data_IF_855895622504
#
_entry.id   IF_855895622504
#
_cell.length_a   1.000
_cell.length_b   1.000
_cell.length_c   1.000
_cell.angle_alpha   90.00
_cell.angle_beta   90.00
_cell.angle_gamma   90.00
#
_symmetry.space_group_name_H-M   'P 1'
#
loop_
_entity.id
_entity.type
_entity.pdbx_description
1 polymer ?
#
# COMPACT_ATOMS: atom_id res chain seq x y z
N UNK A 1 11.76 6.52 16.17
CA UNK A 1 13.25 6.54 15.64
C UNK A 1 13.83 6.60 16.71
N UNK A 2 14.16 7.40 17.94
CA UNK A 2 15.61 7.23 18.70
C UNK A 2 15.36 5.56 19.07
N UNK A 3 14.79 4.48 19.52
CA UNK A 3 14.87 3.22 19.91
C UNK A 3 15.37 2.48 18.78
N UNK A 4 15.03 3.07 17.09
CA UNK A 4 15.91 1.82 16.58
C UNK A 4 17.55 2.21 15.89
N UNK A 5 17.91 3.83 16.07
CA UNK A 5 19.13 3.89 16.32
C UNK A 5 20.00 3.74 17.66
N UNK A 6 18.96 3.39 18.57
CA UNK A 6 19.84 3.05 20.01
C UNK A 6 20.42 1.21 19.75
N UNK A 7 19.23 0.86 19.29
CA UNK A 7 19.49 -0.62 18.92
C UNK A 7 20.38 -1.08 17.54
N UNK A 8 20.31 -0.31 16.99
CA UNK A 8 21.57 -0.09 15.76
C UNK A 8 23.22 -0.24 16.51
N UNK A 9 23.14 1.61 17.39
CA UNK A 9 24.12 1.37 18.15
C UNK A 9 24.66 -0.02 19.54
N UNK A 10 23.85 -0.10 19.85
CA UNK A 10 23.92 -1.56 20.63
C UNK A 10 24.32 -2.61 19.64
N UNK A 11 24.38 -2.62 18.81
CA UNK A 11 24.52 -3.99 17.57
C UNK A 11 25.92 -3.68 16.93
N UNK A 12 26.20 -2.16 16.91
CA UNK A 12 27.65 -1.50 16.59
C UNK A 12 28.45 -1.67 17.75
N UNK A 13 28.14 -1.65 18.76
CA UNK A 13 29.01 -1.71 19.72
C UNK A 13 29.21 -3.05 20.13
N UNK A 14 28.17 -4.34 20.04
CA UNK A 14 28.71 -5.49 19.77
C UNK A 14 30.03 -5.63 19.19
N UNK A 15 30.00 -5.32 18.03
CA UNK A 15 30.67 -5.76 16.98
C UNK A 15 32.30 -5.54 16.94
N UNK A 16 31.99 -4.20 17.26
CA UNK A 16 33.35 -3.49 17.61
C UNK A 16 33.47 -2.50 19.00
N UNK A 17 34.11 -3.16 19.99
CA UNK A 17 34.32 -2.20 20.99
C UNK A 17 35.08 -1.35 21.64
N UNK A 18 36.18 -0.99 20.46
CA UNK A 18 37.08 -0.03 20.73
C UNK A 18 37.32 1.54 19.67
N UNK A 19 36.16 1.89 19.27
CA UNK A 19 35.83 2.99 18.52
C UNK A 19 35.11 4.00 19.50
N UNK A 20 35.70 4.37 20.32
CA UNK A 20 35.46 5.94 20.91
C UNK A 20 36.34 7.04 20.73
N UNK A 21 35.66 7.21 19.46
CA UNK A 21 36.45 8.93 19.07
C UNK A 21 35.08 9.25 18.44
N UNK A 22 34.38 10.29 19.05
CA UNK A 22 33.33 11.48 18.16
C UNK A 22 34.30 12.39 17.07
N UNK A 23 34.07 11.27 16.04
CA UNK A 23 34.14 11.97 14.31
C UNK A 23 33.08 12.52 13.98
N UNK A 24 33.05 13.40 13.14
CA UNK A 24 32.07 14.54 12.27
C UNK A 24 30.42 13.11 11.84
N UNK A 25 29.66 12.85 12.74
CA UNK A 25 28.83 11.72 12.02
C UNK A 25 29.22 10.79 10.70
N UNK A 26 30.45 9.99 10.99
CA UNK A 26 30.44 9.31 10.40
C UNK A 26 29.12 7.90 10.22
N UNK A 27 28.30 7.74 9.09
CA UNK A 27 27.56 7.00 9.33
C UNK A 27 27.51 5.52 9.28
N UNK A 28 27.26 4.81 10.72
CA UNK A 28 27.50 3.59 10.92
C UNK A 28 27.79 2.86 9.66
N UNK A 29 28.82 1.64 10.33
CA UNK A 29 29.45 0.67 8.88
C UNK A 29 28.36 0.52 8.26
N UNK A 30 27.37 -0.10 8.63
CA UNK A 30 25.57 -0.94 8.17
C UNK A 30 25.77 0.34 6.76
N UNK A 31 25.72 1.72 7.11
CA UNK A 31 25.10 2.62 6.21
C UNK A 31 26.56 2.85 5.35
N UNK A 32 27.82 2.45 5.47
CA UNK A 32 28.58 2.99 4.51
C UNK A 32 28.90 1.51 3.89
N UNK A 33 28.73 0.23 4.23
CA UNK A 33 28.44 -0.93 3.59
C UNK A 33 27.54 -0.65 2.33
N UNK A 34 26.56 -0.61 2.87
CA UNK A 34 25.19 -0.30 1.62
C UNK A 34 25.95 0.75 0.72
N UNK A 35 26.03 1.72 0.77
CA UNK A 35 26.67 2.62 0.02
C UNK A 35 27.78 2.12 -0.76
N UNK A 36 28.74 1.27 -0.55
CA UNK A 36 29.57 0.39 -1.25
C UNK A 36 28.62 -0.01 -2.27
N UNK A 37 27.37 -1.30 -1.52
CA UNK A 37 26.68 -1.96 -2.67
C UNK A 37 26.34 -0.98 -3.95
N UNK A 38 25.91 0.06 -3.62
CA UNK A 38 24.99 1.24 -4.34
C UNK A 38 25.98 1.93 -5.34
N UNK A 39 27.29 1.67 -5.30
CA UNK A 39 28.46 2.04 -6.09
C UNK A 39 28.94 0.87 -7.17
N UNK A 40 28.17 -0.44 -7.12
CA UNK A 40 28.79 -1.32 -7.81
C UNK A 40 28.06 -1.35 -9.26
N UNK A 41 28.46 -1.35 -10.07
CA UNK A 41 28.20 -1.75 -11.55
C UNK A 41 26.93 -2.66 -11.89
N UNK A 42 26.85 -3.34 -10.93
CA UNK A 42 25.34 -4.50 -11.04
C UNK A 42 24.78 -4.27 -9.47
N UNK A 43 24.46 -2.96 -9.41
CA UNK A 43 23.71 -2.83 -7.91
C UNK A 43 22.47 -3.67 -7.86
N UNK A 44 21.77 -3.41 -9.10
CA UNK A 44 20.69 -4.21 -8.78
C UNK A 44 20.31 -5.39 -8.21
N UNK A 45 21.15 -6.46 -9.04
CA UNK A 45 21.30 -7.87 -8.92
C UNK A 45 22.32 -8.28 -7.43
N UNK A 46 23.35 -6.95 -7.15
CA UNK A 46 23.53 -7.03 -5.68
C UNK A 46 22.48 -6.80 -4.60
N UNK A 47 21.17 -6.29 -4.91
CA UNK A 47 20.24 -5.57 -4.08
C UNK A 47 19.33 -6.93 -4.45
N UNK A 48 19.28 -7.78 -5.40
CA UNK A 48 18.32 -8.37 -5.44
C UNK A 48 18.56 -10.08 -4.51
N UNK A 49 19.83 -9.76 -4.41
CA UNK A 49 20.48 -11.44 -3.64
C UNK A 49 20.63 -11.08 -2.49
N UNK A 50 20.90 -9.47 -2.34
CA UNK A 50 21.13 -9.10 -0.96
C UNK A 50 19.97 -9.45 -0.23
N UNK A 51 18.60 -9.46 -0.76
CA UNK A 51 17.41 -9.27 -0.20
C UNK A 51 16.59 -10.91 -0.40
N UNK A 52 17.10 -11.40 -0.93
CA UNK A 52 17.60 -13.02 -0.89
C UNK A 52 17.80 -13.50 0.48
N UNK A 53 19.47 -13.37 0.57
CA UNK A 53 19.46 -13.79 1.65
C UNK A 53 19.14 -13.08 2.93
N UNK A 54 18.90 -12.03 3.05
CA UNK A 54 18.35 -11.45 4.08
C UNK A 54 17.25 -11.82 4.26
N UNK A 55 16.17 -12.43 3.52
CA UNK A 55 15.11 -13.65 3.86
C UNK A 55 15.71 -15.08 3.90
N UNK A 56 16.21 -15.45 3.74
CA UNK A 56 16.80 -16.97 4.02
C UNK A 56 17.38 -16.61 5.08
N UNK A 57 18.42 -15.76 5.75
CA UNK A 57 18.87 -15.87 7.41
C UNK A 57 18.07 -15.43 8.39
N UNK A 58 16.64 -14.82 8.34
CA UNK A 58 15.92 -14.55 8.90
C UNK A 58 15.01 -15.89 9.04
N UNK A 59 14.57 -16.55 8.01
CA UNK A 59 13.95 -17.98 8.05
C UNK A 59 14.67 -19.13 8.86
N UNK A 60 16.36 -19.04 8.82
CA UNK A 60 16.87 -20.16 9.85
C UNK A 60 17.15 -19.45 10.79
N UNK A 61 17.04 -18.36 11.66
CA UNK A 61 16.83 -17.98 12.69
C UNK A 61 15.45 -18.35 13.55
N UNK A 62 14.36 -18.18 12.64
CA UNK A 62 13.21 -18.03 13.86
C UNK A 62 13.31 -20.01 13.51
N UNK A 63 13.88 -20.40 12.87
CA UNK A 63 13.41 -22.26 13.13
C UNK A 63 14.60 -22.35 14.52
N UNK A 64 15.23 -21.65 14.55
CA UNK A 64 16.26 -22.10 16.25
C UNK A 64 15.41 -21.85 17.23
N UNK A 65 15.37 -22.92 17.77
CA UNK A 65 14.99 -22.74 19.56
C UNK A 65 15.52 -21.70 20.54
N UNK A 66 16.06 -20.86 20.03
CA UNK A 66 17.07 -20.34 20.27
C UNK A 66 16.47 -18.58 20.99
N UNK A 67 15.80 -18.11 20.56
CA UNK A 67 14.44 -17.27 20.83
C UNK A 67 13.79 -17.64 21.96
N UNK A 68 13.99 -17.83 22.93
CA UNK A 68 13.63 -18.04 24.42
C UNK A 68 13.03 -16.70 25.07
N UNK A 69 13.67 -15.49 25.03
CA UNK A 69 13.23 -14.48 25.74
C UNK A 69 13.60 -13.17 24.91
N UNK A 70 14.15 -13.38 22.99
CA UNK A 70 13.96 -12.42 22.61
C UNK A 70 12.47 -12.25 21.53
N UNK A 71 11.89 -11.36 21.98
CA UNK A 71 10.67 -11.32 20.94
C UNK A 71 11.12 -10.77 19.65
N UNK A 72 11.81 -12.00 18.80
CA UNK A 72 12.30 -12.05 17.10
C UNK A 72 11.27 -11.07 16.55
N UNK A 73 9.78 -10.42 16.91
CA UNK A 73 9.49 -9.44 16.00
C UNK A 73 9.50 -8.04 15.93
N UNK A 74 11.13 -8.03 16.25
CA UNK A 74 12.10 -6.74 16.58
C UNK A 74 13.10 -6.63 16.18
N UNK A 75 13.51 -7.76 15.31
CA UNK A 75 14.87 -7.75 14.66
C UNK A 75 14.93 -8.03 13.16
N UNK A 76 14.47 -6.60 12.29
CA UNK A 76 14.50 -7.21 10.77
C UNK A 76 15.53 -6.64 10.12
N UNK A 77 16.14 -7.01 9.79
CA UNK A 77 17.18 -6.39 8.87
C UNK A 77 16.47 -6.94 7.70
N UNK A 78 16.41 -6.30 6.55
CA UNK A 78 15.27 -6.37 4.96
C UNK A 78 16.08 -4.79 4.64
N UNK A 79 16.12 -5.42 3.27
CA UNK A 79 16.35 -4.26 1.91
C UNK A 79 15.69 -3.05 2.25
N UNK A 80 14.38 -2.78 2.52
CA UNK A 80 13.91 -1.66 2.86
C UNK A 80 14.25 -1.26 4.18
N UNK A 81 14.60 -1.81 5.12
CA UNK A 81 15.37 -1.41 6.82
C UNK A 81 16.73 -0.85 5.79
N UNK A 82 17.19 -1.07 5.19
CA UNK A 82 18.33 -0.50 4.62
C UNK A 82 18.32 0.74 3.96
N UNK A 83 17.38 0.99 3.33
CA UNK A 83 16.82 1.91 2.31
C UNK A 83 16.29 3.03 3.26
N UNK A 84 15.16 2.46 4.34
CA UNK A 84 15.40 3.80 5.07
C UNK A 84 16.27 4.15 6.05
N UNK A 85 16.98 3.95 6.42
CA UNK A 85 18.78 3.89 6.97
C UNK A 85 19.45 4.99 6.34
N UNK A 86 19.22 4.79 4.75
CA UNK A 86 20.02 5.26 3.91
C UNK A 86 19.28 6.70 3.27
N UNK A 87 17.52 6.44 3.49
CA UNK A 87 16.88 7.90 3.24
C UNK A 87 16.99 9.04 4.96
N UNK A 88 16.86 8.45 5.76
CA UNK A 88 17.43 9.16 7.32
C UNK A 88 18.71 9.88 7.00
N UNK A 89 19.79 9.25 6.79
CA UNK A 89 21.30 9.78 6.92
C UNK A 89 21.40 10.78 5.61
N UNK A 90 20.47 10.97 4.62
CA UNK A 90 20.24 11.27 3.17
C UNK A 90 20.55 12.93 3.44
N UNK A 91 19.71 13.64 4.68
CA UNK A 91 19.87 15.10 4.90
C UNK A 91 20.84 15.00 5.72
N UNK A 92 22.01 14.48 6.28
CA UNK A 92 23.26 14.45 7.05
C UNK A 92 24.50 13.80 6.64
N UNK A 93 24.65 13.56 4.93
CA UNK A 93 25.63 12.93 4.06
C UNK A 93 25.71 14.28 3.38
N UNK A 94 27.23 13.69 2.91
CA UNK A 94 28.15 14.23 1.90
C UNK A 94 26.91 14.99 0.32
N UNK A 95 27.14 15.98 -0.20
CA UNK A 95 26.49 15.70 -1.41
C UNK A 95 26.53 14.71 -3.01
N UNK A 96 27.94 14.36 -2.61
CA UNK A 96 28.37 13.19 -3.86
C UNK A 96 27.36 12.12 -3.44
N UNK A 97 27.27 11.77 -1.90
CA UNK A 97 26.74 10.19 -1.40
C UNK A 97 25.02 10.55 -1.69
N UNK A 98 24.47 12.06 -1.13
CA UNK A 98 23.22 12.40 -1.68
C UNK A 98 22.87 11.99 -3.35
N UNK A 99 23.28 12.59 -4.10
CA UNK A 99 23.52 12.49 -5.39
C UNK A 99 23.44 10.71 -6.34
N UNK A 100 24.33 10.09 -5.48
CA UNK A 100 24.47 8.25 -5.66
C UNK A 100 23.05 7.88 -4.88
N UNK A 101 22.66 8.31 -3.56
CA UNK A 101 21.17 7.60 -3.24
C UNK A 101 20.17 7.77 -3.78
N UNK A 102 19.62 9.06 -4.62
CA UNK A 102 18.89 9.37 -5.55
C UNK A 102 18.96 9.12 -6.64
N UNK A 103 20.13 8.82 -7.47
CA UNK A 103 20.56 7.87 -8.23
C UNK A 103 20.06 6.14 -8.41
N UNK A 104 20.71 5.73 -7.40
CA UNK A 104 20.52 4.68 -7.45
C UNK A 104 19.10 4.16 -6.54
N UNK A 105 18.35 4.62 -6.14
CA UNK A 105 16.96 4.56 -5.67
C UNK A 105 16.01 4.86 -6.76
N UNK A 106 16.04 5.77 -7.73
CA UNK A 106 15.72 5.71 -8.92
C UNK A 106 15.71 4.49 -9.73
N UNK A 107 17.05 4.18 -10.23
CA UNK A 107 17.51 3.17 -10.79
C UNK A 107 16.81 1.62 -9.82
N UNK A 108 16.15 1.82 -8.74
CA UNK A 108 15.95 0.84 -8.10
C UNK A 108 14.56 0.47 -8.27
N UNK A 109 13.72 1.48 -7.77
CA UNK A 109 12.20 1.78 -8.73
C UNK A 109 11.85 1.72 -10.02
N UNK A 110 12.42 2.22 -10.94
CA UNK A 110 12.78 1.83 -12.65
C UNK A 110 12.97 0.66 -13.01
N UNK A 111 13.74 -0.25 -11.64
CA UNK A 111 13.28 -1.82 -12.05
C UNK A 111 12.36 -2.38 -11.72
N UNK A 112 11.65 -1.94 -10.96
CA UNK A 112 10.07 -2.84 -10.51
C UNK A 112 10.83 -3.32 -9.54
N UNK A 113 11.40 -2.71 -8.30
CA UNK A 113 11.37 -3.15 -6.82
C UNK A 113 10.29 -2.69 -6.07
N UNK A 114 10.12 -3.15 -5.00
CA UNK A 114 8.90 -2.34 -4.29
C UNK A 114 9.68 -1.11 -3.47
N UNK A 115 8.96 -0.09 -3.21
CA UNK A 115 9.17 0.97 -2.40
C UNK A 115 8.15 1.15 -1.56
N UNK A 116 8.56 1.97 -0.41
CA UNK A 116 7.77 2.62 0.97
C UNK A 116 7.43 3.42 0.43
N UNK A 117 5.72 3.55 0.60
CA UNK A 117 4.98 5.04 0.11
C UNK A 117 4.81 5.96 1.45
N UNK A 118 4.29 4.63 2.36
CA UNK A 118 3.93 5.39 3.85
C UNK A 118 4.14 4.16 4.66
N UNK A 119 5.38 4.51 5.75
CA UNK A 119 5.38 3.84 6.89
C UNK A 119 4.08 3.63 8.33
N UNK A 120 4.12 2.19 8.21
CA UNK A 120 2.60 1.89 8.63
C UNK A 120 3.03 1.51 10.10
N UNK A 121 4.05 1.86 10.76
CA UNK A 121 4.55 2.13 12.01
C UNK A 121 4.42 3.42 12.42
N UNK A 122 4.82 4.14 11.55
CA UNK A 122 4.55 5.70 12.40
C UNK A 122 3.67 6.61 11.67
N UNK A 123 2.81 6.24 10.85
CA UNK A 123 1.79 6.94 9.72
C UNK A 123 2.99 7.93 8.72
N UNK A 124 3.95 7.94 8.61
CA UNK A 124 4.85 8.54 8.18
C UNK A 124 5.08 8.31 6.49
N UNK A 125 4.73 9.67 6.24
CA UNK A 125 4.71 9.82 4.53
C UNK A 125 6.14 10.45 3.80
N UNK A 126 7.17 9.74 3.54
CA UNK A 126 8.67 10.94 2.97
C UNK A 126 8.50 11.03 1.77
N UNK A 127 7.41 11.74 1.92
CA UNK A 127 7.03 12.75 0.18
C UNK A 127 8.02 13.44 -0.02
N UNK A 128 8.90 14.33 0.85
CA UNK A 128 9.89 14.87 0.13
C UNK A 128 11.24 14.53 0.16
N UNK A 129 11.36 13.30 -0.13
CA UNK A 129 12.39 12.63 -0.57
C UNK A 129 11.56 11.92 -2.00
N UNK A 130 10.38 11.24 -1.56
CA UNK A 130 10.06 10.64 -3.06
C UNK A 130 9.52 11.79 -4.04
N UNK A 131 9.38 12.60 -3.71
CA UNK A 131 9.44 14.18 -4.72
C UNK A 131 10.42 13.87 -5.68
N UNK A 132 12.19 14.00 -5.07
CA UNK A 132 12.97 14.32 -6.23
C UNK A 132 13.34 13.23 -6.74
N UNK A 133 13.07 11.55 -6.58
CA UNK A 133 13.10 10.60 -7.26
C UNK A 133 11.91 10.90 -8.06
N UNK A 134 11.03 10.75 -7.74
CA UNK A 134 9.63 10.54 -9.19
C UNK A 134 9.48 11.77 -10.10
N UNK A 135 10.63 13.03 -9.64
CA UNK A 135 10.25 13.86 -10.33
C UNK A 135 11.32 13.38 -11.66
N UNK A 136 12.00 12.32 -11.72
CA UNK A 136 13.08 12.07 -13.01
C UNK A 136 11.74 11.29 -13.67
N UNK A 137 10.61 10.63 -13.35
CA UNK A 137 9.41 10.13 -14.26
C UNK A 137 8.75 10.92 -15.12
N UNK A 138 8.83 12.24 -15.10
CA UNK A 138 7.74 13.04 -15.91
C UNK A 138 7.52 12.85 -17.03
N UNK A 139 6.24 13.01 -17.31
CA UNK A 139 5.73 12.51 -18.72
C UNK A 139 5.67 11.21 -19.01
N UNK A 140 6.11 10.55 -17.82
CA UNK A 140 5.88 8.71 -18.18
C UNK A 140 4.57 8.58 -17.18
N UNK A 141 4.16 8.39 -18.56
CA UNK A 141 2.21 7.55 -18.69
C UNK A 141 2.36 6.76 -17.52
N UNK A 142 0.67 7.08 -16.45
CA UNK A 142 0.95 5.68 -15.37
C UNK A 142 -0.54 5.16 -15.26
N UNK A 143 -0.47 4.12 -15.21
CA UNK A 143 -1.95 3.37 -14.55
C UNK A 143 -1.77 2.96 -13.31
N UNK A 144 -2.53 3.61 -12.52
CA UNK A 144 -2.43 2.93 -10.81
C UNK A 144 -3.33 2.21 -10.26
N UNK A 145 -3.61 1.19 -9.96
CA UNK A 145 -4.06 0.02 -9.08
C UNK A 145 -3.59 -0.14 -8.10
N UNK A 146 -4.37 -0.19 -6.81
CA UNK A 146 -4.14 -0.33 -5.60
C UNK A 146 -4.92 -2.02 -5.19
N UNK A 147 -4.27 -2.61 -4.21
CA UNK A 147 -4.86 -3.84 -3.88
C UNK A 147 -5.16 -3.64 -2.40
N UNK A 148 -6.29 -3.95 -1.19
CA UNK A 148 -6.42 -4.13 -0.64
C UNK A 148 -7.73 -5.11 0.18
N UNK A 149 -7.74 -5.70 1.47
CA UNK A 149 -8.07 -6.31 1.97
C UNK A 149 -7.68 -7.50 3.00
N UNK A 150 -8.32 -8.38 3.91
CA UNK A 150 -7.64 -8.71 5.32
C UNK A 150 -6.54 -9.28 5.58
N UNK A 151 -6.09 -9.19 6.54
CA UNK A 151 -4.49 -9.57 6.87
C UNK A 151 -4.39 -11.16 6.45
N UNK A 152 -3.35 -11.47 5.84
CA UNK A 152 -3.25 -13.11 5.15
C UNK A 152 -4.35 -13.34 4.11
N UNK A 153 -4.78 -12.43 3.51
CA UNK A 153 -5.47 -13.13 2.02
C UNK A 153 -4.59 -13.18 0.73
N UNK A 154 -3.78 -13.16 1.07
CA UNK A 154 -2.60 -13.12 -0.04
C UNK A 154 -2.61 -12.22 -1.02
N UNK A 155 -2.45 -10.58 -0.50
CA UNK A 155 -2.62 -9.62 -1.51
C UNK A 155 -1.07 -9.88 -2.20
N UNK A 156 -0.30 -9.40 -1.35
CA UNK A 156 1.09 -9.26 -2.36
C UNK A 156 1.48 -10.41 -2.95
N UNK A 157 0.98 -11.70 -2.61
CA UNK A 157 1.13 -13.07 -3.77
C UNK A 157 0.13 -12.94 -5.04
N UNK A 158 -1.27 -12.22 -5.06
CA UNK A 158 -1.87 -12.14 -5.61
C UNK A 158 -0.92 -10.93 -7.08
N UNK A 159 -0.90 -9.85 -6.27
CA UNK A 159 0.20 -8.87 -7.37
C UNK A 159 1.23 -9.64 -7.73
N UNK A 160 2.33 -10.54 -7.33
CA UNK A 160 3.53 -11.02 -7.62
C UNK A 160 2.92 -11.63 -8.79
N UNK A 161 2.10 -12.82 -8.73
CA UNK A 161 1.56 -13.51 -9.59
C UNK A 161 0.67 -13.05 -10.80
N UNK A 162 0.06 -11.96 -10.76
CA UNK A 162 -0.59 -11.12 -11.25
C UNK A 162 0.46 -10.45 -12.57
N UNK A 163 1.42 -9.54 -12.26
CA UNK A 163 2.36 -8.35 -12.51
C UNK A 163 4.19 -8.95 -12.52
N UNK A 164 4.26 -10.10 -11.92
CA UNK A 164 5.30 -10.22 -11.46
C UNK A 164 6.90 -9.65 -10.56
N UNK A 165 5.47 -8.88 -9.61
CA UNK A 165 6.95 -8.10 -8.67
C UNK A 165 7.24 -8.29 -8.26
N UNK A 166 7.69 -8.24 -6.76
CA UNK A 166 8.80 -9.27 -5.72
C UNK A 166 8.28 -8.26 -4.51
N UNK A 167 6.65 -7.87 -4.44
CA UNK A 167 6.20 -7.81 -2.41
C UNK A 167 6.85 -8.61 -2.03
N UNK A 168 6.88 -8.67 -0.18
CA UNK A 168 7.65 -9.58 0.50
C UNK A 168 6.71 -10.41 0.84
N UNK A 169 6.35 -11.82 1.04
CA UNK A 169 5.55 -12.91 0.96
C UNK A 169 5.85 -13.40 2.28
N UNK A 170 5.04 -13.54 3.43
CA UNK A 170 5.43 -14.10 4.58
C UNK A 170 4.42 -15.02 5.24
N UNK A 171 4.32 -15.71 5.97
CA UNK A 171 3.68 -16.63 7.07
C UNK A 171 3.48 -15.06 8.46
N UNK A 172 2.22 -14.46 8.40
CA UNK A 172 2.42 -13.47 9.08
C UNK A 172 2.08 -11.77 8.73
N UNK A 173 2.29 -10.60 9.42
CA UNK A 173 1.86 -9.65 9.12
C UNK A 173 3.13 -8.92 8.39
N UNK A 174 3.11 -9.29 6.87
CA UNK A 174 4.68 -8.86 6.24
C UNK A 174 4.42 -7.55 5.66
N UNK A 175 3.61 -6.69 5.71
CA UNK A 175 3.23 -5.47 4.82
C UNK A 175 2.40 -4.71 6.08
N UNK A 176 3.86 -3.35 6.58
CA UNK A 176 3.53 -2.72 7.45
C UNK A 176 3.42 -1.23 6.87
N UNK A 177 2.04 -0.52 6.28
CA UNK A 177 1.92 0.81 5.86
C UNK A 177 1.44 0.63 4.25
N UNK A 178 1.74 1.32 3.05
CA UNK A 178 1.35 0.72 1.49
C UNK A 178 3.28 0.94 1.04
N UNK A 179 3.28 0.46 0.03
CA UNK A 179 4.28 -0.08 -0.77
C UNK A 179 4.00 0.06 -2.32
N UNK A 180 4.65 0.84 -3.17
CA UNK A 180 4.45 0.75 -4.56
C UNK A 180 5.78 -0.33 -5.57
N UNK A 181 5.46 -0.36 -6.93
CA UNK A 181 5.91 -0.78 -7.15
C UNK A 181 5.84 -0.20 -9.19
N UNK A 182 6.29 0.13 -9.64
CA UNK A 182 6.39 0.49 -11.32
C UNK A 182 6.67 -0.86 -12.32
N UNK A 183 6.28 -1.22 -12.64
CA UNK A 183 6.25 -2.18 -13.86
C UNK A 183 6.19 -1.66 -15.08
N UNK A 184 7.51 -1.39 -15.59
CA UNK A 184 7.12 -0.73 -17.12
C UNK A 184 6.02 -1.70 -18.28
N UNK A 185 5.77 -1.07 -18.89
CA UNK A 185 4.83 -1.74 -20.31
C UNK A 185 6.17 -1.65 -21.45
N UNK A 186 6.38 -2.98 -22.04
CA UNK A 186 6.98 -3.02 -23.15
C UNK A 186 5.80 -3.70 -24.55
N UNK A 187 5.71 -2.64 -25.29
CA UNK A 187 4.91 -2.78 -26.30
C UNK A 187 5.43 -4.37 -27.07
N UNK A 188 4.68 -5.41 -27.97
CA UNK A 188 4.44 -6.52 -28.47
C UNK A 188 5.56 -6.65 -29.08
N UNK A 189 6.35 -5.41 -29.92
CA UNK A 189 7.26 -5.17 -31.27
C UNK A 189 8.04 -4.97 -30.63
N UNK A 190 8.51 -4.95 -29.41
CA UNK A 190 9.95 -4.21 -28.61
C UNK A 190 10.22 -5.54 -27.93
N UNK A 191 12.32 -5.87 -28.27
CA UNK A 191 12.77 -6.82 -27.66
C UNK A 191 13.01 -6.42 -25.73
N UNK A 192 12.27 -7.48 -25.43
CA UNK A 192 12.79 -7.24 -23.51
C UNK A 192 14.14 -7.63 -23.76
N UNK A 193 14.74 -7.76 -24.18
CA UNK A 193 16.56 -8.66 -24.14
C UNK A 193 16.70 -7.15 -23.69
N UNK A 194 16.64 -6.00 -24.17
CA UNK A 194 17.29 -4.72 -23.63
C UNK A 194 17.12 -3.97 -22.92
N UNK A 195 16.00 -4.38 -21.85
CA UNK A 195 15.14 -3.67 -20.85
C UNK A 195 15.80 -4.01 -19.43
N UNK A 196 16.77 -3.32 -18.51
CA UNK A 196 16.91 -4.05 -17.34
C UNK A 196 15.26 -3.77 -16.33
N UNK A 197 15.17 -4.53 -15.65
CA UNK A 197 14.25 -4.49 -15.17
C UNK A 197 12.97 -5.06 -15.27
N UNK A 198 11.63 -4.77 -14.24
CA UNK A 198 10.24 -5.57 -14.83
C UNK A 198 9.81 -5.33 -15.06
N UNK A 199 9.12 -6.21 -16.12
CA UNK A 199 8.65 -5.71 -17.57
C UNK A 199 7.16 -6.55 -17.83
N UNK A 200 6.13 -5.80 -18.12
CA UNK A 200 5.11 -6.27 -18.66
C UNK A 200 4.48 -5.95 -20.31
N UNK A 201 4.76 -7.01 -20.51
CA UNK A 201 4.19 -7.50 -21.92
C UNK A 201 2.59 -6.97 -22.50
N UNK A 202 2.36 -5.78 -22.27
CA UNK A 202 0.97 -5.13 -22.30
C UNK A 202 0.82 -3.92 -23.58
N UNK A 203 0.01 -4.18 -24.70
CA UNK A 203 -0.34 -3.02 -25.70
C UNK A 203 -0.92 -2.20 -25.17
N UNK A 204 -0.65 -1.32 -24.42
CA UNK A 204 -1.78 0.03 -23.56
C UNK A 204 -1.11 0.71 -24.94
N UNK A 205 -2.15 1.20 -25.38
CA UNK A 205 -1.79 2.96 -26.32
C UNK A 205 -1.32 3.47 -25.28
N UNK A 206 -0.37 4.77 -24.81
CA UNK A 206 -0.09 5.90 -24.32
C UNK A 206 -0.19 5.68 -22.99
N UNK A 207 0.29 4.22 -22.19
CA UNK A 207 1.11 4.11 -20.52
C UNK A 207 2.17 3.53 -21.18
N UNK A 208 3.36 4.21 -20.06
CA UNK A 208 4.53 3.63 -19.44
C UNK A 208 4.39 2.85 -18.92
N UNK A 209 3.93 2.81 -17.77
CA UNK A 209 4.10 2.10 -16.57
C UNK A 209 2.92 1.58 -15.85
N UNK A 210 2.68 0.73 -14.97
CA UNK A 210 1.92 0.27 -13.88
C UNK A 210 2.25 0.43 -13.05
N UNK A 211 1.59 1.52 -12.08
CA UNK A 211 1.93 1.26 -10.69
C UNK A 211 1.14 0.72 -9.67
N UNK A 212 1.80 -0.13 -9.21
CA UNK A 212 1.08 -1.10 -8.44
C UNK A 212 1.36 -0.73 -7.08
N UNK A 213 -0.02 -0.66 -6.05
CA UNK A 213 -0.03 -0.75 -4.75
C UNK A 213 -0.51 -1.64 -3.86
N UNK A 214 0.71 -1.78 -3.04
CA UNK A 214 0.23 -3.20 -1.95
C UNK A 214 0.19 -2.60 -0.64
N UNK A 215 -0.68 -2.81 0.33
CA UNK A 215 -1.48 -2.70 1.44
C UNK A 215 -0.50 -3.41 2.44
N UNK A 216 -0.96 -2.97 3.68
CA UNK A 216 -1.25 -3.54 5.01
C UNK A 216 -2.93 -4.26 5.25
N UNK A 217 -2.82 -5.27 5.55
CA UNK A 217 -3.54 -6.27 5.62
C UNK A 217 -4.48 -5.77 7.18
N UNK A 218 -6.03 -5.34 6.63
CA UNK A 218 -6.96 -4.81 7.19
C UNK A 218 -7.62 -5.86 7.88
N UNK A 219 -8.76 -5.38 9.11
CA UNK A 219 -9.47 -5.68 10.05
C UNK A 219 -8.03 -6.96 10.93
N UNK A 220 -6.91 -6.56 11.49
CA UNK A 220 -5.88 -7.70 11.96
C UNK A 220 -6.35 -7.35 12.99
N UNK A 221 -6.54 -8.41 14.11
CA UNK A 221 -7.24 -8.69 15.34
C UNK A 221 -6.26 -8.28 16.18
N UNK A 222 -5.23 -7.95 16.06
CA UNK A 222 -4.04 -7.83 16.54
C UNK A 222 -3.56 -6.26 16.67
N UNK A 223 -4.31 -5.27 15.74
CA UNK A 223 -4.04 -3.68 15.97
C UNK A 223 -5.85 -3.43 15.72
N UNK A 224 -6.22 -3.19 17.09
CA UNK A 224 -7.41 -2.64 17.23
C UNK A 224 -7.79 -1.40 16.59
N UNK A 225 -7.30 -1.12 15.64
CA UNK A 225 -7.49 0.71 14.77
C UNK A 225 -8.05 0.36 13.55
N UNK A 226 -9.71 0.10 13.35
CA UNK A 226 -10.39 0.41 12.17
C UNK A 226 -10.24 1.30 11.80
N UNK A 227 -9.99 2.70 12.55
CA UNK A 227 -9.49 4.16 11.90
C UNK A 227 -8.26 4.01 10.89
N UNK A 228 -7.52 3.51 11.33
CA UNK A 228 -5.98 3.83 10.29
C UNK A 228 -6.36 2.54 8.80
N UNK A 229 -7.45 1.51 9.14
CA UNK A 229 -7.96 0.65 7.84
C UNK A 229 -8.69 1.52 6.79
N UNK A 230 -9.76 2.25 7.59
CA UNK A 230 -10.52 2.79 6.75
C UNK A 230 -9.41 3.66 5.98
N UNK A 231 -8.71 5.02 7.09
CA UNK A 231 -7.47 5.80 6.38
C UNK A 231 -7.17 5.56 5.13
N UNK A 232 -6.38 4.07 4.94
CA UNK A 232 -5.94 3.08 4.10
C UNK A 232 -7.18 3.17 2.95
N UNK A 233 -8.15 2.47 3.42
CA UNK A 233 -9.03 2.15 2.10
C UNK A 233 -9.26 3.47 1.50
N UNK A 234 -9.74 4.55 2.46
CA UNK A 234 -9.75 5.88 1.33
C UNK A 234 -9.19 6.40 1.14
N UNK A 235 -7.65 6.28 0.95
CA UNK A 235 -6.34 6.52 0.37
C UNK A 235 -6.24 5.79 -0.76
N UNK A 236 -6.52 4.59 -1.30
CA UNK A 236 -6.27 3.98 -1.84
C UNK A 236 -7.54 4.14 -2.92
N UNK A 237 -8.47 4.02 -2.12
CA UNK A 237 -9.79 4.91 -3.40
C UNK A 237 -9.09 5.99 -4.18
N UNK A 238 -8.86 7.17 -3.35
CA UNK A 238 -8.55 8.14 -3.72
C UNK A 238 -7.60 8.48 -4.98
N UNK A 239 -6.45 7.63 -4.91
CA UNK A 239 -5.44 7.91 -5.52
C UNK A 239 -5.07 6.83 -7.23
N UNK A 240 -6.79 5.91 -6.93
CA UNK A 240 -6.17 4.81 -8.18
C UNK A 240 -7.13 5.09 -9.29
N UNK A 241 -6.63 4.16 -10.15
CA UNK A 241 -7.30 4.12 -11.33
C UNK A 241 -8.38 2.54 -11.20
N UNK A 242 -7.90 1.89 -10.37
CA UNK A 242 -8.63 0.79 -10.00
C UNK A 242 -8.24 -0.09 -8.42
N UNK A 243 -9.13 -0.15 -7.73
CA UNK A 243 -8.85 -1.15 -6.70
C UNK A 243 -9.07 -2.29 -6.45
N UNK A 244 -8.41 -3.01 -6.12
CA UNK A 244 -8.82 -4.90 -6.04
C UNK A 244 -9.07 -4.69 -4.98
N UNK A 245 -10.12 -5.56 -4.32
CA UNK A 245 -10.62 -5.96 -2.78
C UNK A 245 -10.15 -7.47 -3.19
N UNK A 246 -9.31 -7.83 -2.25
CA UNK A 246 -8.61 -9.14 -2.29
C UNK A 246 -9.35 -9.88 -0.66
N UNK A 247 -10.16 -11.18 -0.84
CA UNK A 247 -10.59 -11.60 0.19
C UNK A 247 -10.43 -13.27 0.18
N UNK A 248 -10.57 -13.61 1.59
CA UNK A 248 -10.16 -14.99 1.33
C UNK A 248 -12.18 -15.64 1.89
N UNK A 249 -11.99 -16.10 0.95
CA UNK A 249 -13.32 -17.15 0.98
C UNK A 249 -14.81 -15.97 0.32
N UNK A 250 -15.65 -16.04 1.07
CA UNK A 250 -16.99 -15.22 0.89
C UNK A 250 -16.60 -13.77 1.27
N UNK A 251 -17.77 -13.38 0.87
CA UNK A 251 -17.37 -11.36 0.95
C UNK A 251 -17.83 -11.58 2.42
N UNK A 252 -16.89 -10.10 2.85
CA UNK A 252 -16.83 -9.98 4.33
C UNK A 252 -17.67 -8.53 4.59
N UNK A 253 -18.71 -8.83 5.34
CA UNK A 253 -20.12 -7.52 5.41
C UNK A 253 -18.95 -6.35 6.17
N UNK A 254 -17.96 -6.61 6.96
CA UNK A 254 -17.29 -5.72 7.10
C UNK A 254 -16.69 -4.64 6.79
N UNK A 255 -15.91 -5.83 5.21
CA UNK A 255 -14.81 -4.69 4.68
C UNK A 255 -16.03 -3.73 3.52
N UNK A 256 -17.21 -4.62 3.38
CA UNK A 256 -18.17 -4.61 2.76
C UNK A 256 -18.51 -2.56 2.94
N UNK A 257 -18.73 -2.86 4.37
CA UNK A 257 -19.28 -1.85 5.47
C UNK A 257 -18.17 -0.56 5.12
N UNK A 258 -16.89 -1.18 5.55
CA UNK A 258 -15.96 0.00 5.60
C UNK A 258 -15.48 0.35 4.27
N UNK A 259 -16.00 0.16 2.88
CA UNK A 259 -15.48 0.55 1.63
C UNK A 259 -16.94 1.05 1.17
N UNK A 260 -17.54 0.60 1.68
CA UNK A 260 -19.02 1.98 1.24
C UNK A 260 -18.59 3.27 2.25
N UNK A 261 -18.39 3.40 3.73
CA UNK A 261 -18.12 4.40 4.12
C UNK A 261 -16.46 5.72 3.41
N UNK A 262 -16.03 4.44 3.33
CA UNK A 262 -14.89 5.32 2.46
C UNK A 262 -15.04 5.83 1.24
N UNK A 263 -16.08 5.07 0.26
CA UNK A 263 -16.95 5.62 -0.81
C UNK A 263 -17.61 6.97 -0.58
N UNK A 264 -18.56 7.25 0.74
CA UNK A 264 -18.95 7.94 0.71
C UNK A 264 -17.99 9.26 1.29
N UNK A 265 -17.27 8.73 1.99
CA UNK A 265 -16.41 9.91 2.75
C UNK A 265 -15.44 10.85 1.49
N UNK A 266 -15.23 9.55 0.23
CA UNK A 266 -14.62 9.90 -0.82
C UNK A 266 -15.44 11.05 -1.61
N UNK A 267 -16.96 11.12 -1.27
CA UNK A 267 -17.82 12.27 -2.15
C UNK A 267 -17.20 13.90 -1.00
N UNK A 268 -17.28 13.46 0.15
CA UNK A 268 -16.88 14.77 0.84
C UNK A 268 -15.69 15.54 0.39
N UNK A 269 -14.99 14.68 0.06
CA UNK A 269 -13.28 15.32 -0.27
C UNK A 269 -13.70 15.93 -2.07
N UNK A 270 -14.61 15.87 -2.58
CA UNK A 270 -15.04 16.69 -3.90
C UNK A 270 -14.97 15.70 -4.76
N UNK A 271 -16.07 15.05 -5.85
CA UNK A 271 -15.93 14.06 -6.51
C UNK A 271 -14.81 14.53 -8.16
N UNK A 272 -14.90 16.19 -8.29
CA UNK A 272 -14.25 16.29 -9.23
C UNK A 272 -12.64 16.48 -9.32
N UNK A 273 -12.01 16.07 -7.85
CA UNK A 273 -10.72 16.01 -7.46
C UNK A 273 -10.42 14.49 -7.46
N UNK A 274 -11.23 13.33 -7.80
CA UNK A 274 -10.53 12.23 -7.50
C UNK A 274 -11.00 11.21 -8.54
N UNK A 275 -10.06 10.40 -8.92
CA UNK A 275 -10.62 9.35 -10.00
C UNK A 275 -11.67 8.89 -9.45
N UNK A 276 -12.65 8.57 -9.92
CA UNK A 276 -13.82 7.32 -10.03
C UNK A 276 -13.43 5.89 -10.22
N UNK A 277 -12.47 5.25 -9.53
CA UNK A 277 -11.78 4.04 -9.29
C UNK A 277 -12.97 2.97 -9.52
N UNK A 278 -12.45 1.53 -10.50
CA UNK A 278 -13.18 0.55 -10.39
C UNK A 278 -12.72 0.07 -9.23
N UNK A 279 -14.10 -0.66 -8.71
CA UNK A 279 -14.02 -1.87 -8.08
C UNK A 279 -13.64 -3.51 -8.28
N UNK A 280 -12.47 -4.28 -8.59
CA UNK A 280 -12.73 -5.79 -8.76
C UNK A 280 -12.34 -6.28 -7.49
N UNK A 281 -13.74 -6.91 -7.34
CA UNK A 281 -13.70 -7.95 -5.90
C UNK A 281 -13.01 -9.43 -6.67
N UNK A 282 -11.90 -10.30 -5.68
CA UNK A 282 -11.34 -11.12 -5.85
C UNK A 282 -11.33 -11.93 -4.72
N UNK A 283 -12.38 -13.33 -4.66
CA UNK A 283 -12.46 -14.13 -3.85
C UNK A 283 -11.32 -15.46 -4.09
N UNK A 284 -10.41 -14.95 -3.10
CA UNK A 284 -9.07 -15.94 -3.44
C UNK A 284 -9.80 -17.35 -2.48
N UNK A 285 -8.43 -18.27 -2.20
CA UNK A 285 -8.65 -19.69 -1.61
C UNK A 285 -10.11 -20.39 -1.72
N UNK A 286 -10.74 -20.18 -2.78
CA UNK A 286 -12.46 -21.33 -2.42
C UNK A 286 -11.86 -22.65 -3.18
N UNK A 287 -12.68 -23.38 -2.30
CA UNK A 287 -12.96 -24.72 -2.74
C UNK A 287 -13.64 -24.96 -3.64
N UNK A 288 -14.36 -24.52 -3.83
CA UNK A 288 -15.59 -23.79 -5.47
C UNK A 288 -14.95 -22.70 -6.04
N UNK A 289 -14.79 -22.65 -7.24
CA UNK A 289 -14.14 -21.49 -7.87
C UNK A 289 -15.19 -20.97 -8.98
N UNK A 290 -16.57 -21.19 -8.91
CA UNK A 290 -17.74 -20.92 -9.74
C UNK A 290 -18.31 -20.07 -9.12
N UNK A 291 -18.43 -18.90 -9.80
CA UNK A 291 -18.77 -17.39 -9.35
C UNK A 291 -20.66 -17.80 -9.16
N UNK A 292 -21.51 -18.29 -10.23
CA UNK A 292 -22.74 -18.63 -10.25
C UNK A 292 -23.51 -19.38 -8.99
N UNK A 293 -22.56 -19.94 -8.01
CA UNK A 293 -23.03 -20.00 -6.71
C UNK A 293 -23.11 -18.67 -5.86
N UNK A 294 -22.37 -17.88 -6.07
CA UNK A 294 -22.40 -16.05 -5.25
C UNK A 294 -23.17 -14.99 -6.24
N UNK A 295 -23.52 -15.47 -7.07
CA UNK A 295 -24.08 -14.17 -8.17
C UNK A 295 -25.19 -13.69 -7.26
N UNK A 296 -26.48 -14.17 -6.02
CA UNK A 296 -27.15 -13.25 -5.19
C UNK A 296 -26.62 -12.54 -4.53
N UNK A 297 -25.55 -12.82 -3.71
CA UNK A 297 -24.67 -12.19 -2.93
C UNK A 297 -24.14 -10.85 -3.62
N UNK A 298 -23.56 -10.99 -5.01
CA UNK A 298 -23.02 -10.32 -5.78
C UNK A 298 -24.14 -8.89 -6.03
N UNK A 299 -25.22 -9.53 -6.15
CA UNK A 299 -26.58 -8.67 -6.71
C UNK A 299 -26.74 -7.59 -5.18
N UNK A 300 -26.59 -8.30 -4.45
CA UNK A 300 -26.89 -7.77 -3.34
C UNK A 300 -25.80 -6.57 -2.82
N UNK A 301 -24.95 -6.59 -3.22
CA UNK A 301 -23.67 -5.35 -2.88
C UNK A 301 -23.97 -4.81 -3.94
N UNK A 302 -24.31 -5.04 -5.11
CA UNK A 302 -24.08 -3.99 -5.84
C UNK A 302 -25.80 -3.08 -6.42
N UNK A 303 -26.60 -3.75 -5.33
CA UNK A 303 -28.21 -2.92 -5.07
C UNK A 303 -27.31 -1.79 -3.65
N UNK A 304 -26.77 -2.28 -2.53
CA UNK A 304 -26.90 -1.90 -1.59
C UNK A 304 -25.93 -0.30 -2.21
N UNK A 305 -24.60 -0.48 -2.85
CA UNK A 305 -24.12 0.41 -3.29
C UNK A 305 -24.63 1.58 -4.66
N UNK A 306 -25.58 0.92 -4.89
CA UNK A 306 -26.69 1.57 -5.48
C UNK A 306 -27.72 2.89 -4.83
N UNK A 307 -27.97 2.01 -3.67
CA UNK A 307 -29.40 2.61 -2.94
C UNK A 307 -28.68 3.80 -1.90
N UNK A 308 -27.09 4.01 -1.88
CA UNK A 308 -26.12 4.75 -1.06
C UNK A 308 -25.85 5.52 -2.16
N UNK A 309 -26.47 5.53 -3.34
CA UNK A 309 -25.89 6.46 -4.26
C UNK A 309 -24.41 7.10 -4.58
N UNK A 310 -23.66 6.05 -4.10
CA UNK A 310 -22.59 5.57 -4.35
C UNK A 310 -21.73 4.88 -5.94
N UNK A 311 -22.56 5.03 -6.62
CA UNK A 311 -22.68 4.41 -8.36
C UNK A 311 -21.56 5.77 -8.97
N UNK A 312 -22.02 7.04 -8.57
CA UNK A 312 -21.20 8.01 -9.27
C UNK A 312 -19.61 8.18 -8.61
N UNK A 313 -19.00 7.56 -7.83
CA UNK A 313 -17.70 7.81 -6.85
C UNK A 313 -16.85 6.62 -7.42
N UNK A 314 -17.49 5.13 -7.26
CA UNK A 314 -17.03 3.88 -7.20
C UNK A 314 -17.56 2.98 -8.39
N UNK A 315 -16.92 2.63 -9.64
CA UNK A 315 -17.63 1.74 -10.46
C UNK A 315 -17.58 0.25 -10.24
N UNK A 316 -18.58 -0.43 -10.07
CA UNK A 316 -18.50 -1.76 -9.52
C UNK A 316 -19.85 -2.91 -10.03
N UNK A 317 -19.55 -3.00 -10.94
CA UNK A 317 -20.47 -4.17 -12.01
C UNK A 317 -20.43 -5.66 -11.73
N UNK A 318 -21.47 -6.32 -12.17
CA UNK A 318 -21.09 -7.89 -11.76
C UNK A 318 -20.23 -8.76 -12.82
N UNK A 319 -19.34 -7.84 -13.55
CA UNK A 319 -18.37 -8.12 -14.54
C UNK A 319 -16.83 -7.96 -13.43
N UNK A 320 -17.02 -7.26 -12.18
CA UNK A 320 -15.74 -6.62 -11.53
C UNK A 320 -15.85 -8.08 -10.17
N UNK A 321 -16.53 -9.43 -10.18
CA UNK A 321 -16.30 -10.24 -9.23
C UNK A 321 -15.70 -11.04 -10.22
N UNK A 322 -14.66 -11.74 -9.34
CA UNK A 322 -13.93 -12.83 -9.61
C UNK A 322 -13.61 -13.61 -8.77
N UNK A 323 -13.29 -15.44 -9.26
CA UNK A 323 -13.30 -15.98 -7.87
C UNK A 323 -11.55 -17.02 -8.39
N UNK A 324 -10.71 -17.14 -7.47
CA UNK A 324 -9.78 -17.95 -7.50
C UNK A 324 -9.66 -19.21 -6.45
N UNK A 325 -8.70 -19.92 -6.94
CA UNK A 325 -8.51 -21.71 -6.47
C UNK A 325 -7.29 -20.94 -5.12
N UNK A 326 -7.23 -22.12 -4.41
CA UNK A 326 -5.58 -22.06 -3.44
C UNK A 326 -4.66 -21.89 -4.47
N UNK A 327 -3.83 -20.43 -4.31
CA UNK A 327 -2.41 -20.50 -5.26
C UNK A 327 -1.19 -21.89 -4.45
N UNK A 328 -1.58 -22.24 -3.42
CA UNK A 328 -0.60 -23.12 -2.71
C UNK A 328 -1.36 -24.39 -2.25
N UNK A 329 -0.45 -25.72 -3.13
CA UNK A 329 -1.15 -27.15 -2.28
C UNK A 329 0.17 -27.60 -1.68
N UNK A 330 -0.15 -28.15 -0.41
CA UNK A 330 1.17 -29.16 0.60
C UNK A 330 0.82 -30.80 -0.20
N UNK A 331 2.13 -31.03 -0.29
CA UNK A 331 2.23 -32.34 -1.08
C UNK A 331 3.04 -33.22 -0.22
N UNK A 332 2.87 -34.08 0.28
CA UNK A 332 4.04 -35.29 0.70
C UNK A 332 4.65 -35.86 -0.59
N UNK A 333 6.08 -36.26 -0.47
CA UNK A 333 6.51 -36.68 -1.35
C UNK A 333 6.36 -38.34 -1.13
N UNK A 334 6.55 -38.97 -0.29
CA UNK A 334 5.53 -40.61 -0.17
C UNK A 334 4.11 -40.37 1.26
N UNK A 335 3.34 -40.80 1.06
CA UNK A 335 2.57 -41.18 2.34
C UNK A 335 2.85 -41.63 3.26
N UNK A 336 3.96 -41.64 3.83
CA UNK A 336 4.85 -41.96 4.79
C UNK A 336 5.04 -40.32 5.82
N UNK A 337 4.29 -40.82 7.20
CA UNK A 337 4.07 -39.25 8.15
C UNK A 337 5.87 -38.78 8.25
N UNK A 338 6.73 -39.08 7.71
CA UNK A 338 8.25 -38.78 8.01
C UNK A 338 8.75 -37.94 6.47
N UNK A 339 7.85 -38.17 5.66
CA UNK A 339 8.52 -37.85 4.53
C UNK A 339 8.35 -35.59 4.27
N UNK A 340 9.15 -35.31 3.38
CA UNK A 340 9.25 -34.08 3.66
C UNK A 340 7.94 -33.83 2.57
N UNK A 341 7.34 -32.53 3.08
CA UNK A 341 6.68 -31.84 2.55
C UNK A 341 6.75 -30.79 1.76
N UNK A 342 6.56 -30.80 0.30
CA UNK A 342 7.13 -29.70 -0.23
C UNK A 342 5.31 -28.54 -0.66
N UNK A 343 5.79 -27.86 -1.28
CA UNK A 343 4.51 -26.88 -1.49
C UNK A 343 4.75 -26.39 -2.84
N UNK A 344 3.61 -26.89 -3.42
CA UNK A 344 3.72 -26.49 -5.10
C UNK A 344 2.02 -25.27 -5.60
N UNK A 345 2.92 -24.60 -6.16
CA UNK A 345 1.90 -23.60 -6.95
C UNK A 345 0.55 -24.71 -7.60
N UNK A 346 -0.73 -24.09 -8.02
CA UNK A 346 -1.47 -24.62 -8.45
C UNK A 346 -1.36 -24.22 -10.09
N UNK A 347 -1.86 -25.15 -10.83
CA UNK A 347 -1.88 -24.63 -12.26
C UNK A 347 -2.90 -24.05 -12.68
N UNK A 348 -3.79 -24.22 -12.09
CA UNK A 348 -5.33 -23.22 -12.08
C UNK A 348 -4.96 -22.05 -12.12
N UNK A 349 -4.58 -21.75 -10.79
CA UNK A 349 -4.40 -20.84 -10.13
C UNK A 349 -3.65 -20.04 -10.89
N UNK A 350 -2.50 -20.25 -11.48
CA UNK A 350 -1.34 -19.31 -12.17
C UNK A 350 -2.46 -18.86 -13.63
N UNK A 351 -3.01 -20.04 -14.37
CA UNK A 351 -4.12 -19.72 -15.51
C UNK A 351 -4.82 -18.15 -15.21
N UNK A 352 -5.57 -18.86 -14.10
CA UNK A 352 -6.99 -17.80 -14.02
C UNK A 352 -6.52 -16.58 -13.56
N UNK A 353 -5.45 -16.54 -12.69
CA UNK A 353 -4.68 -15.65 -12.40
C UNK A 353 -3.83 -14.70 -13.44
N UNK A 354 -3.28 -15.31 -14.61
CA UNK A 354 -2.91 -14.32 -15.79
C UNK A 354 -4.89 -13.61 -16.72
N UNK A 355 -5.25 -14.32 -16.69
CA UNK A 355 -6.75 -13.80 -17.06
C UNK A 355 -7.05 -12.74 -16.26
N UNK A 356 -6.67 -12.94 -15.34
CA UNK A 356 -7.39 -12.15 -14.32
C UNK A 356 -6.72 -10.47 -14.45
N UNK A 357 -5.35 -10.61 -15.06
CA UNK A 357 -4.32 -9.83 -15.04
C UNK A 357 -4.97 -8.86 -16.31
N UNK A 358 -5.39 -9.64 -17.59
CA UNK A 358 -5.61 -9.19 -18.38
C UNK A 358 -6.88 -8.25 -18.36
N UNK A 359 -8.05 -8.87 -17.69
CA UNK A 359 -9.37 -7.97 -17.57
C UNK A 359 -9.05 -6.73 -16.37
N UNK A 360 -8.32 -6.66 -15.13
CA UNK A 360 -7.93 -5.84 -14.75
C UNK A 360 -7.06 -4.92 -15.48
N UNK A 361 -6.32 -4.82 -16.60
CA UNK A 361 -5.40 -4.19 -17.34
C UNK A 361 -6.35 -3.38 -17.72
N UNK A 362 -7.16 -3.94 -18.67
CA UNK A 362 -8.44 -3.61 -19.42
C UNK A 362 -9.42 -2.75 -18.88
N UNK A 363 -9.79 -3.13 -17.67
CA UNK A 363 -10.93 -2.44 -16.85
C UNK A 363 -10.14 -1.42 -16.19
N UNK A 364 -8.63 -0.98 -16.19
CA UNK A 364 -7.77 -0.15 -15.47
C UNK A 364 -7.98 1.08 -16.73
N UNK A 365 -7.89 0.98 -17.70
CA UNK A 365 -7.87 1.30 -18.54
C UNK A 365 -9.06 2.27 -19.18
N UNK A 366 -9.84 1.56 -19.06
CA UNK A 366 -11.46 2.33 -18.97
C UNK A 366 -11.71 3.63 -18.48
N UNK A 367 -10.53 3.08 -17.01
CA UNK A 367 -11.25 4.31 -15.66
C UNK A 367 -10.25 5.05 -16.21
N UNK A 368 -9.25 5.03 -16.60
CA UNK A 368 -7.80 6.09 -17.05
C UNK A 368 -8.86 7.03 -18.39
N UNK A 369 -9.13 6.48 -19.15
CA UNK A 369 -10.31 7.24 -20.25
C UNK A 369 -11.24 8.23 -19.71
N UNK A 370 -11.59 7.87 -18.91
CA UNK A 370 -12.88 8.64 -17.76
C UNK A 370 -12.57 9.83 -17.22
N UNK A 371 -11.46 9.24 -16.44
CA UNK A 371 -10.70 10.63 -15.32
C UNK A 371 -10.17 11.57 -16.15
N UNK A 372 -10.44 11.90 -17.54
CA UNK A 372 -9.13 12.98 -18.22
C UNK A 372 -7.99 13.19 -17.68
N UNK A 373 -7.12 12.09 -17.17
CA UNK A 373 -5.99 12.42 -17.39
C UNK A 373 -5.35 13.05 -15.63
N UNK A 374 -6.50 13.17 -15.11
CA UNK A 374 -6.00 13.97 -13.32
C UNK A 374 -4.77 13.28 -12.79
N UNK A 375 -4.50 12.23 -12.89
CA UNK A 375 -2.89 11.16 -12.82
C UNK A 375 -2.35 10.54 -14.16
N UNK A 376 -1.35 11.69 -14.40
CA UNK A 376 -1.13 11.06 -15.60
C UNK A 376 0.23 10.92 -15.36
N UNK A 377 1.22 11.51 -14.60
CA UNK A 377 2.73 10.97 -13.82
C UNK A 377 2.83 10.39 -12.54
N UNK A 378 4.20 9.59 -12.53
CA UNK A 378 3.93 9.93 -10.92
C UNK A 378 4.53 10.87 -10.28
N UNK A 379 5.05 11.72 -10.63
CA UNK A 379 5.32 13.51 -9.86
C UNK A 379 3.72 13.86 -9.55
N UNK A 380 2.39 13.87 -10.40
CA UNK A 380 1.21 14.04 -10.42
C UNK A 380 0.50 13.38 -9.15
N UNK A 381 0.91 12.20 -9.75
CA UNK A 381 0.11 11.35 -8.51
C UNK A 381 1.10 11.28 -7.09
N UNK A 382 2.02 11.96 -6.83
CA UNK A 382 2.70 12.01 -5.73
C UNK A 382 2.16 13.13 -5.52
N UNK A 383 1.84 14.61 -5.69
CA UNK A 383 0.93 15.40 -5.51
C UNK A 383 -0.16 15.03 -4.91
N UNK A 384 -0.90 14.38 -5.28
CA UNK A 384 -2.37 14.19 -5.02
C UNK A 384 -2.02 13.19 -4.23
N UNK A 385 -1.40 12.59 -4.00
CA UNK A 385 -1.40 11.09 -2.82
C UNK A 385 -1.47 12.08 -1.82
N UNK A 386 0.03 12.90 -1.54
CA UNK A 386 0.53 13.97 -0.64
C UNK A 386 -1.07 14.42 0.07
N UNK A 387 -1.72 15.70 -0.78
CA UNK A 387 -2.87 16.46 -0.89
C UNK A 387 -3.96 15.52 -0.02
N UNK A 388 -4.80 14.04 -0.74
CA UNK A 388 -4.81 13.38 -0.45
C UNK A 388 -4.57 12.46 1.28
N UNK A 389 -3.69 12.69 2.09
CA UNK A 389 -2.85 12.24 2.71
C UNK A 389 -3.24 13.12 3.67
N UNK A 390 -2.51 14.36 3.69
CA UNK A 390 -2.51 15.73 4.61
C UNK A 390 -4.61 15.93 4.89
N UNK A 391 -5.01 15.73 4.38
CA UNK A 391 -6.53 15.98 4.07
C UNK A 391 -7.23 14.80 4.91
N UNK A 392 -6.90 13.47 5.27
CA UNK A 392 -7.09 12.46 5.74
C UNK A 392 -6.51 12.97 7.14
N UNK A 393 -5.41 13.11 7.88
CA UNK A 393 -4.90 13.60 9.00
C UNK A 393 -5.78 15.12 9.61
N UNK A 394 -5.76 16.20 8.58
CA UNK A 394 -7.16 17.31 8.94
C UNK A 394 -8.60 17.14 9.79
N UNK A 395 -9.06 16.22 8.94
CA UNK A 395 -10.56 15.76 9.07
C UNK A 395 -10.40 14.20 8.85
N UNK A 396 -10.16 13.85 10.52
CA UNK A 396 -10.53 12.68 11.11
C UNK A 396 -11.92 11.99 11.14
N UNK A 397 -13.33 13.03 10.97
CA UNK A 397 -14.24 12.71 10.62
C UNK A 397 -14.86 12.22 9.67
N UNK A 398 -13.51 12.01 8.39
CA UNK A 398 -13.70 11.38 7.08
C UNK A 398 -13.75 9.66 7.79
N UNK A 399 -12.76 9.33 8.71
CA UNK A 399 -12.62 8.01 8.95
C UNK A 399 -13.07 7.68 10.09
N UNK A 400 -13.67 8.53 11.03
CA UNK A 400 -13.81 8.12 12.84
C UNK A 400 -15.62 7.08 12.24
N UNK A 401 -16.68 7.37 11.68
CA UNK A 401 -17.46 6.85 12.07
C UNK A 401 -17.40 5.36 11.61
N UNK A 402 -18.32 4.96 11.85
CA UNK A 402 -17.99 3.09 12.19
C UNK A 402 -18.94 3.02 10.53
N UNK A 403 -20.17 3.63 10.43
CA UNK A 403 -20.82 2.78 8.69
C UNK A 403 -21.41 4.53 9.01
N UNK A 404 -21.82 4.73 7.82
CA UNK A 404 -22.52 5.68 7.45
C UNK A 404 -23.97 6.14 7.66
N UNK A 405 -24.61 4.92 8.60
CA UNK A 405 -25.72 5.26 9.31
C UNK A 405 -25.27 6.26 10.38
N UNK A 406 -24.64 5.77 11.10
CA UNK A 406 -23.49 6.62 12.57
C UNK A 406 -23.39 8.40 12.32
N UNK A 407 -22.52 7.72 10.86
CA UNK A 407 -22.24 9.60 10.32
C UNK A 407 -23.72 10.19 10.42
N UNK A 408 -24.55 9.19 9.47
CA UNK A 408 -25.68 10.52 8.80
C UNK A 408 -26.51 10.78 10.32
N UNK A 409 -27.00 9.97 11.54
CA UNK A 409 -27.50 9.94 12.80
C UNK A 409 -26.76 11.11 13.34
N UNK A 410 -25.21 11.45 13.21
CA UNK A 410 -24.61 12.07 14.04
C UNK A 410 -24.75 13.92 12.69
N UNK A 411 -24.90 13.76 11.85
CA UNK A 411 -25.02 15.12 11.21
C UNK A 411 -26.03 15.71 11.11
N UNK A 412 -27.37 14.45 11.58
CA UNK A 412 -28.56 15.35 12.20
C UNK A 412 -28.34 15.81 13.12
N UNK A 413 -27.81 15.53 14.21
CA UNK A 413 -27.38 15.61 15.46
C UNK A 413 -27.20 17.49 15.55
N UNK A 414 -26.19 17.24 14.85
CA UNK A 414 -25.31 18.46 14.49
C UNK A 414 -26.23 19.39 13.52
N UNK A 415 -27.09 19.17 12.89
CA UNK A 415 -28.26 19.99 12.49
C UNK A 415 -29.02 20.52 13.48
N UNK A 416 -29.84 19.12 13.84
CA UNK A 416 -30.81 20.05 14.69
C UNK A 416 -30.04 21.10 15.98
N UNK A 417 -28.60 20.33 16.96
CA UNK A 417 -28.03 21.54 17.77
C UNK A 417 -28.23 22.66 16.72
N UNK A 418 -27.70 22.69 15.78
CA UNK A 418 -27.44 24.53 15.18
C UNK A 418 -28.74 24.82 14.90
N UNK A 419 -29.57 24.02 14.42
CA UNK A 419 -30.91 24.55 14.41
C UNK A 419 -31.48 25.30 15.85
N UNK A 420 -31.27 24.58 17.12
CA UNK A 420 -31.79 24.50 18.67
C UNK A 420 -30.82 26.06 19.34
N UNK A 421 -29.37 25.76 18.81
CA UNK A 421 -28.38 26.86 18.86
C UNK A 421 -29.11 28.55 18.03
N UNK A 422 -29.42 28.36 17.13
CA UNK A 422 -29.73 29.45 16.19
C UNK A 422 -31.28 29.89 16.70
N UNK A 423 -32.11 29.13 17.13
CA UNK A 423 -33.32 29.55 17.96
C UNK A 423 -33.37 30.15 19.10
N UNK A 424 -32.31 29.82 19.84
CA UNK A 424 -32.29 30.11 21.15
C UNK A 424 -31.08 31.27 21.22
N UNK A 425 -29.74 31.27 20.23
CA UNK A 425 -28.80 32.70 21.02
C UNK A 425 -29.50 33.14 19.61
N UNK A 426 -29.81 34.62 20.06
CA UNK A 426 -29.29 36.11 19.14
C UNK A 426 -28.35 36.03 17.98
N UNK A 427 -28.58 36.38 17.23
CA UNK A 427 -27.46 36.11 15.83
C UNK A 427 -25.97 37.33 16.51
N UNK A 428 -26.00 38.06 17.13
CA UNK A 428 -25.50 38.78 17.98
C UNK A 428 -24.50 38.28 18.90
N UNK A 429 -25.02 37.66 19.92
CA UNK A 429 -24.39 36.56 20.91
C UNK A 429 -23.06 35.66 19.86
N UNK A 430 -24.16 34.87 19.20
CA UNK A 430 -23.12 33.73 17.94
C UNK A 430 -22.02 34.43 17.76
N UNK A 431 -21.90 35.70 16.86
CA UNK A 431 -21.12 36.05 16.60
C UNK A 431 -20.11 36.88 17.23
N UNK A 432 -20.51 37.08 18.81
CA UNK A 432 -19.45 37.19 19.87
C UNK A 432 -18.70 36.17 20.33
N UNK A 433 -19.86 34.90 20.27
CA UNK A 433 -18.64 33.64 21.12
C UNK A 433 -18.08 33.48 20.44
N UNK A 434 -18.35 33.15 19.09
CA UNK A 434 -17.48 32.66 17.74
C UNK A 434 -16.13 33.54 17.82
N UNK A 435 -15.71 34.46 17.64
CA UNK A 435 -14.78 35.76 17.80
C UNK A 435 -14.08 35.35 19.10
N UNK A 436 -14.71 35.38 19.95
CA UNK A 436 -14.47 34.90 21.38
C UNK A 436 -13.60 33.16 21.63
N UNK A 437 -14.29 32.28 21.42
CA UNK A 437 -13.56 30.84 20.72
C UNK A 437 -12.27 31.38 19.97
N UNK A 438 -12.45 31.97 18.97
CA UNK A 438 -11.13 31.68 17.49
C UNK A 438 -9.88 32.42 18.68
N UNK A 439 -9.84 33.48 19.90
CA UNK A 439 -8.85 34.07 20.57
C UNK A 439 -8.64 33.25 21.32
N UNK A 440 -9.01 32.37 22.11
CA UNK A 440 -8.77 31.07 23.09
C UNK A 440 -8.10 29.87 22.38
N UNK A 441 -6.57 29.83 23.17
CA UNK A 441 -5.59 28.68 23.05
C UNK A 441 -6.49 27.45 23.21
N UNK A 442 -5.20 25.87 22.72
CA UNK A 442 -6.34 24.93 22.58
C UNK A 442 -6.44 24.15 24.22
N UNK A 443 -6.07 24.71 25.42
CA UNK A 443 -5.72 24.96 26.57
C UNK A 443 -7.05 25.62 27.23
N UNK A 444 -6.96 26.62 26.73
CA UNK A 444 -8.43 27.87 27.35
C UNK A 444 -9.43 27.75 26.57
N UNK A 445 -9.32 26.33 25.89
CA UNK A 445 -11.03 25.96 25.32
C UNK A 445 -11.51 24.83 26.50
#
# INVERSE_FOLDING_TARGET
>A
MFEIYDKLNELENELDPNTKTFSPITGGQIFDLFIEILKSNNMLMSLDLLSTELKHELLTLGSDKIAGDLTLENAFLSLEVLWRNAIVCYTHTTNDRKDLIERSYYDFIAAGFPFEIIDGDNLHFQHQFLTKILSQFVSKRILVISIIGPQNSGKSTLLNYMFGTLFDVREGRCTRGIYGSLVKLIKSNQNSANTSGRTLSADIPDIDYIMLIDTEGLLSIEKSDNEYDRRLVLFCLAVSHLVIVNMMGDVNETLKDMLTLCADSLKQIGVNKVNQPIVHFVLNQKADPNLKNHTEAIDKIIRDFKEKELAEVIDISSKTFHTLPSAFKKERVSNDAQSPCFIRTEPDFIQRTQQLCEKIIESAKSSYGRSGQTISDPPQWLRTAVTIFDTLQKFPDLTYFKDINERRQDDRIRQHIGELISKTLPADYRKKTIADLCELTENEI
#
